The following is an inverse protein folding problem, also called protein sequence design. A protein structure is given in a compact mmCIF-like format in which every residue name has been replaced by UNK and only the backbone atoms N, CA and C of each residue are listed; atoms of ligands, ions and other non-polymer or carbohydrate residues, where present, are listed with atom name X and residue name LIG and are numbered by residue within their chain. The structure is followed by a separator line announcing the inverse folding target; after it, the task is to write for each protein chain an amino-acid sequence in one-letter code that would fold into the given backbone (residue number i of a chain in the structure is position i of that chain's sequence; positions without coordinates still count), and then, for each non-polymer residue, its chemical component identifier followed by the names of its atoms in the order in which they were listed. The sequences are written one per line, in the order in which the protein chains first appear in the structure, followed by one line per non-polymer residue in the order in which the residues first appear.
data_IF_533948438881
#
_entry.id   IF_533948438881
#
_cell.length_a   1.000
_cell.length_b   1.000
_cell.length_c   1.000
_cell.angle_alpha   90.00
_cell.angle_beta   90.00
_cell.angle_gamma   90.00
#
_symmetry.space_group_name_H-M   'P 1'
#
loop_
_entity.id
_entity.type
_entity.pdbx_description
1 polymer ?
#
# COMPACT_ATOMS: atom_id res chain seq x y z
N UNK A 1 3.03 16.84 -29.01
CA UNK A 1 3.39 15.57 -27.66
C UNK A 1 2.14 15.05 -27.42
N UNK A 2 2.08 13.38 -27.31
CA UNK A 2 1.19 12.68 -26.88
C UNK A 2 1.73 13.03 -25.34
N UNK A 3 0.29 13.48 -24.42
CA UNK A 3 0.20 13.27 -23.11
C UNK A 3 0.32 11.60 -22.83
N UNK A 4 1.94 11.31 -21.70
CA UNK A 4 2.25 10.01 -21.36
C UNK A 4 1.06 9.06 -20.24
N UNK A 5 0.29 9.98 -19.68
CA UNK A 5 -0.97 9.34 -18.88
C UNK A 5 -1.54 8.85 -19.85
N UNK A 6 -2.59 9.25 -21.18
CA UNK A 6 -3.33 9.52 -21.96
C UNK A 6 -2.92 8.42 -22.72
N UNK A 7 -1.37 7.96 -23.52
CA UNK A 7 -1.02 7.16 -24.24
C UNK A 7 -0.85 5.57 -23.22
N UNK A 8 -0.77 5.48 -21.88
CA UNK A 8 -0.70 4.81 -21.04
C UNK A 8 -2.06 4.02 -21.09
N UNK A 9 -2.87 5.05 -20.73
CA UNK A 9 -4.56 4.67 -20.37
C UNK A 9 -4.65 3.83 -22.26
N UNK A 10 -4.53 4.40 -23.27
CA UNK A 10 -4.46 3.83 -24.51
C UNK A 10 -4.14 2.26 -24.16
N UNK A 11 -2.73 2.22 -24.09
CA UNK A 11 -2.08 0.49 -24.07
C UNK A 11 -2.94 -0.18 -23.06
N UNK A 12 -3.16 0.42 -21.91
CA UNK A 12 -4.24 -0.42 -20.84
C UNK A 12 -5.49 -1.01 -21.65
N UNK A 13 -6.14 -0.28 -21.93
CA UNK A 13 -7.32 -0.36 -22.74
C UNK A 13 -7.33 -1.53 -23.79
N UNK A 14 -6.45 -1.23 -24.45
CA UNK A 14 -5.42 -2.06 -26.08
C UNK A 14 -5.31 -3.50 -24.94
N UNK A 15 -4.67 -3.57 -23.97
CA UNK A 15 -3.87 -4.82 -23.65
C UNK A 15 -2.61 -5.17 -24.04
N UNK A 16 -1.76 -3.98 -24.65
CA UNK A 16 -0.50 -4.18 -25.07
C UNK A 16 0.39 -3.83 -24.09
N UNK A 17 0.41 -5.30 -23.84
CA UNK A 17 1.82 -5.55 -22.95
C UNK A 17 3.02 -5.08 -22.96
N UNK A 18 3.29 -5.18 -24.36
CA UNK A 18 4.89 -4.96 -24.96
C UNK A 18 4.70 -3.67 -25.10
N UNK A 19 4.15 -2.48 -25.24
CA UNK A 19 3.87 -1.15 -24.77
C UNK A 19 3.78 -0.38 -23.76
N UNK A 20 3.09 -1.24 -22.76
CA UNK A 20 3.68 -0.96 -21.19
C UNK A 20 4.88 -1.43 -20.64
N UNK A 21 5.47 -2.36 -20.93
CA UNK A 21 6.46 -2.71 -20.46
C UNK A 21 7.39 -1.68 -21.07
N UNK A 22 7.69 -1.48 -22.32
CA UNK A 22 8.44 -0.25 -22.63
C UNK A 22 8.11 1.15 -22.01
N UNK A 23 6.99 1.61 -21.74
CA UNK A 23 6.69 2.52 -21.07
C UNK A 23 7.26 2.53 -19.54
N UNK A 24 7.30 1.52 -18.99
CA UNK A 24 7.80 1.34 -17.15
C UNK A 24 8.82 1.02 -17.55
N UNK A 25 9.80 0.68 -18.31
CA UNK A 25 11.40 0.20 -18.30
C UNK A 25 12.00 1.15 -18.38
N UNK A 26 11.52 2.29 -19.22
CA UNK A 26 12.15 3.69 -19.76
C UNK A 26 12.54 4.30 -17.91
N UNK A 27 12.70 4.09 -17.09
CA UNK A 27 12.53 4.91 -16.31
C UNK A 27 14.16 4.31 -15.75
N UNK A 28 14.79 5.53 -14.95
CA UNK A 28 16.05 5.70 -14.62
C UNK A 28 15.89 4.29 -13.28
N UNK A 29 16.83 3.40 -13.16
CA UNK A 29 16.76 2.78 -11.89
C UNK A 29 17.27 3.65 -10.32
N UNK A 30 17.59 4.71 -10.45
CA UNK A 30 17.56 5.59 -9.32
C UNK A 30 16.72 6.25 -8.88
N UNK A 31 15.71 6.32 -9.71
CA UNK A 31 13.91 7.18 -9.24
C UNK A 31 12.67 6.10 -9.72
N UNK A 32 12.93 4.93 -8.75
CA UNK A 32 12.69 3.63 -8.62
C UNK A 32 11.04 3.66 -8.51
N UNK A 33 10.56 4.92 -7.82
CA UNK A 33 9.23 4.98 -7.68
C UNK A 33 8.31 6.09 -9.10
N UNK A 34 9.12 6.64 -9.20
CA UNK A 34 8.09 8.20 -10.01
C UNK A 34 7.18 7.26 -11.65
N UNK A 35 7.57 6.30 -11.90
CA UNK A 35 6.98 5.66 -13.18
C UNK A 35 5.63 5.10 -12.44
N UNK A 36 5.22 5.16 -11.08
CA UNK A 36 4.26 4.52 -10.50
C UNK A 36 3.35 6.11 -10.17
N UNK A 37 3.81 6.89 -9.45
CA UNK A 37 3.10 8.09 -8.80
C UNK A 37 2.74 9.11 -10.07
N UNK A 38 3.81 9.06 -10.93
CA UNK A 38 3.15 9.82 -12.33
C UNK A 38 2.85 8.79 -13.90
N UNK A 39 2.20 8.09 -14.01
CA UNK A 39 1.81 7.69 -15.09
C UNK A 39 1.12 6.59 -14.42
N UNK A 40 0.87 5.39 -13.64
CA UNK A 40 0.19 4.23 -13.09
C UNK A 40 -0.95 4.90 -12.58
N UNK A 41 -0.70 5.73 -11.54
CA UNK A 41 -1.55 6.05 -10.71
C UNK A 41 -2.45 7.24 -11.24
N UNK A 42 -2.21 7.98 -11.72
CA UNK A 42 -3.43 8.82 -12.53
C UNK A 42 -4.06 8.02 -13.58
N UNK A 43 -3.19 7.17 -14.51
CA UNK A 43 -4.13 6.55 -15.59
C UNK A 43 -5.03 5.65 -15.24
N UNK A 44 -4.85 4.78 -14.11
CA UNK A 44 -5.89 4.06 -13.28
C UNK A 44 -7.16 5.04 -12.80
N UNK A 45 -6.78 6.37 -12.11
CA UNK A 45 -7.72 7.02 -11.99
C UNK A 45 -8.75 7.59 -13.41
N UNK A 46 -8.08 7.93 -13.99
CA UNK A 46 -8.49 8.07 -15.31
C UNK A 46 -9.42 7.15 -15.83
N UNK A 47 -9.17 5.90 -15.68
CA UNK A 47 -9.84 4.78 -16.43
C UNK A 47 -11.19 4.40 -15.35
N UNK A 48 -11.11 4.88 -14.13
CA UNK A 48 -12.74 5.37 -12.99
C UNK A 48 -13.30 6.05 -13.51
N UNK A 49 -12.46 7.10 -13.42
CA UNK A 49 -14.00 8.33 -14.28
C UNK A 49 -14.14 7.76 -15.74
N UNK A 50 -13.69 7.26 -16.45
CA UNK A 50 -14.16 6.57 -17.82
C UNK A 50 -15.32 5.63 -18.05
N UNK A 51 -14.91 4.74 -16.58
CA UNK A 51 -15.89 3.61 -16.31
C UNK A 51 -16.98 4.39 -15.78
N UNK A 52 -16.87 5.43 -14.55
CA UNK A 52 -17.89 5.95 -14.07
C UNK A 52 -18.59 7.03 -15.02
N UNK A 53 -18.62 7.53 -15.85
CA UNK A 53 -19.04 7.89 -17.52
C UNK A 53 -19.86 7.30 -17.90
N UNK A 54 -19.86 5.74 -18.16
CA UNK A 54 -19.84 4.46 -18.87
C UNK A 54 -19.12 4.24 -20.21
N UNK A 55 -17.86 5.04 -20.42
CA UNK A 55 -17.07 5.04 -21.75
C UNK A 55 -16.65 3.93 -21.51
N UNK A 56 -16.15 3.11 -20.43
CA UNK A 56 -15.19 1.81 -20.00
C UNK A 56 -16.23 0.75 -19.71
N UNK A 57 -16.10 -0.22 -19.88
CA UNK A 57 -16.94 -1.52 -19.23
C UNK A 57 -15.84 -1.92 -17.70
N UNK A 58 -17.06 -2.90 -16.68
CA UNK A 58 -16.08 -2.97 -15.53
C UNK A 58 -15.03 -4.13 -16.16
N UNK A 59 -15.10 -5.15 -17.30
CA UNK A 59 -13.58 -5.72 -17.64
C UNK A 59 -12.41 -5.44 -17.85
N UNK A 60 -12.58 -3.87 -18.30
CA UNK A 60 -11.56 -2.93 -18.55
C UNK A 60 -10.59 -2.52 -17.55
N UNK A 61 -12.16 -2.40 -16.61
CA UNK A 61 -10.96 -1.61 -15.02
C UNK A 61 -10.53 -2.35 -14.75
N UNK A 62 -10.97 -3.79 -14.27
CA UNK A 62 -10.44 -4.87 -13.73
C UNK A 62 -9.28 -5.52 -14.42
N UNK A 63 -9.46 -5.84 -16.14
CA UNK A 63 -7.64 -5.90 -16.67
C UNK A 63 -6.99 -5.01 -16.45
N UNK A 64 -7.24 -3.01 -17.01
CA UNK A 64 -5.83 -2.39 -16.60
C UNK A 64 -5.56 -2.90 -14.73
N UNK A 65 -6.08 -2.96 -13.74
CA UNK A 65 -5.69 -2.80 -12.76
C UNK A 65 -4.48 -4.40 -12.83
N UNK A 66 -5.21 -5.43 -13.46
CA UNK A 66 -4.30 -6.36 -13.52
C UNK A 66 -3.15 -6.41 -14.39
N UNK A 67 -3.42 -6.06 -14.93
CA UNK A 67 -1.56 -5.60 -15.90
C UNK A 67 -0.93 -4.75 -15.09
N UNK A 68 -1.23 -3.38 -14.64
CA UNK A 68 -0.55 -2.61 -13.61
C UNK A 68 0.41 -3.77 -12.42
N UNK A 69 -0.43 -4.02 -11.86
CA UNK A 69 -0.15 -5.19 -11.30
C UNK A 69 1.04 -6.42 -11.80
N UNK A 70 0.86 -6.93 -12.43
CA UNK A 70 1.49 -7.30 -13.30
C UNK A 70 2.69 -7.00 -13.94
N UNK A 71 3.24 -5.88 -13.94
CA UNK A 71 4.05 -4.79 -14.37
C UNK A 71 4.83 -4.58 -13.33
N UNK A 72 3.86 -4.20 -12.43
CA UNK A 72 4.79 -3.47 -11.20
C UNK A 72 5.35 -5.19 -10.05
N UNK A 73 4.58 -5.85 -10.35
CA UNK A 73 5.36 -7.12 -9.23
C UNK A 73 6.04 -7.62 -10.36
N UNK A 74 6.36 -8.13 -11.21
CA UNK A 74 7.29 -8.77 -12.76
C UNK A 74 8.58 -8.17 -12.67
N UNK A 75 8.54 -7.07 -12.32
CA UNK A 75 9.73 -5.74 -11.97
C UNK A 75 10.90 -6.26 -11.28
N UNK A 76 12.24 -6.66 -11.97
CA UNK A 76 13.02 -7.33 -10.83
C UNK A 76 12.87 -6.80 -9.43
N UNK A 77 12.85 -5.25 -9.37
CA UNK A 77 12.93 -4.91 -7.89
C UNK A 77 11.56 -5.17 -6.95
N UNK A 78 10.80 -5.61 -7.16
CA UNK A 78 9.63 -6.15 -6.49
C UNK A 78 9.51 -7.55 -6.95
N UNK A 79 10.16 -8.26 -7.85
CA UNK A 79 10.21 -9.65 -7.17
C UNK A 79 11.16 -10.55 -5.68
N UNK A 80 11.39 -9.53 -5.26
CA UNK A 80 12.39 -9.93 -3.92
C UNK A 80 11.54 -9.57 -2.93
N UNK A 81 9.98 -9.60 -3.20
CA UNK A 81 8.77 -8.95 -2.30
C UNK A 81 8.01 -10.32 -2.10
N UNK A 82 8.32 -11.70 -2.78
CA UNK A 82 7.39 -12.81 -2.54
C UNK A 82 7.71 -13.55 -1.54
N UNK A 83 6.82 -13.81 -0.26
CA UNK A 83 6.64 -14.22 0.68
C UNK A 83 8.11 -15.15 1.61
N UNK A 84 8.77 -14.07 1.79
CA UNK A 84 9.59 -14.78 2.97
C UNK A 84 8.72 -14.54 4.20
N UNK A 85 8.57 -15.85 4.78
CA UNK A 85 8.02 -16.39 5.84
C UNK A 85 8.94 -15.63 6.74
N UNK A 86 8.95 -14.54 8.01
CA UNK A 86 9.53 -13.64 8.56
C UNK A 86 8.78 -14.76 10.19
N UNK A 87 9.30 -16.08 10.01
CA UNK A 87 9.40 -16.52 11.24
C UNK A 87 10.10 -15.41 11.62
N UNK A 88 9.94 -14.74 13.22
CA UNK A 88 10.86 -14.20 13.73
C UNK A 88 11.20 -12.62 13.14
N UNK A 89 10.94 -11.45 13.78
CA UNK A 89 11.20 -10.06 13.98
C UNK A 89 12.92 -10.59 15.14
N UNK A 90 13.42 -11.36 14.43
CA UNK A 90 14.80 -11.92 14.28
C UNK A 90 15.31 -11.12 15.77
N UNK A 91 16.08 -12.41 16.99
CA UNK A 91 16.88 -12.07 18.23
C UNK A 91 17.78 -10.69 18.07
N UNK A 92 18.04 -9.52 18.35
CA UNK A 92 19.01 -8.58 18.60
C UNK A 92 20.44 -8.76 18.05
N UNK A 93 20.13 -8.51 16.52
CA UNK A 93 21.87 -8.11 15.98
C UNK A 93 22.62 -7.14 16.61
N UNK A 94 22.65 -7.12 18.29
CA UNK A 94 24.13 -6.53 18.58
C UNK A 94 23.86 -4.90 18.61
N UNK A 95 22.95 -4.23 18.11
CA UNK A 95 22.42 -2.55 18.66
C UNK A 95 21.38 -2.40 19.24
N UNK A 96 21.98 -1.34 20.10
CA UNK A 96 20.81 -0.87 21.89
C UNK A 96 19.09 -1.24 21.81
N UNK A 97 19.15 -1.12 20.28
CA UNK A 97 17.27 -1.14 20.52
C UNK A 97 17.00 -1.65 19.38
N UNK A 98 15.89 -3.27 20.01
CA UNK A 98 15.80 -4.04 19.22
C UNK A 98 14.43 -2.97 17.82
N UNK A 99 14.75 -3.87 16.87
CA UNK A 99 14.23 -3.36 15.45
C UNK A 99 12.72 -3.09 15.44
N UNK A 100 12.17 -2.29 15.13
CA UNK A 100 10.51 -1.45 15.28
C UNK A 100 9.72 -3.08 14.44
N UNK A 101 8.81 -3.19 15.66
CA UNK A 101 7.86 -4.00 14.84
C UNK A 101 6.72 -3.58 13.97
N UNK A 102 6.68 -3.90 12.55
CA UNK A 102 6.30 -3.07 11.39
C UNK A 102 5.19 -4.26 10.66
N UNK A 103 3.85 -4.13 11.12
CA UNK A 103 2.83 -4.56 10.22
C UNK A 103 2.28 -3.94 9.26
N UNK A 104 1.83 -5.12 7.94
CA UNK A 104 0.86 -4.31 6.95
C UNK A 104 -0.33 -5.02 6.37
N UNK A 105 -1.16 -4.80 6.45
CA UNK A 105 -2.63 -5.17 6.05
C UNK A 105 -3.34 -4.76 5.17
N UNK A 106 -4.39 -5.44 4.21
CA UNK A 106 -5.55 -4.66 3.76
C UNK A 106 -7.05 -5.17 4.57
N UNK A 107 -7.55 -4.03 4.77
CA UNK A 107 -8.99 -4.16 5.90
C UNK A 107 -10.64 -4.72 5.10
N UNK A 108 -10.65 -5.92 5.08
CA UNK A 108 -11.50 -6.28 4.20
C UNK A 108 -11.84 -5.57 2.97
N UNK A 109 -10.59 -5.69 2.59
CA UNK A 109 -10.10 -4.88 0.75
C UNK A 109 -9.46 -6.40 0.21
N UNK A 110 -10.26 -6.27 -0.94
CA UNK A 110 -8.85 -7.37 -2.08
C UNK A 110 -8.19 -6.11 -2.62
N UNK A 111 -7.77 -5.04 -2.64
CA UNK A 111 -6.98 -4.16 -3.99
C UNK A 111 -5.14 -4.37 -3.13
N UNK A 112 -4.64 -5.57 -3.90
CA UNK A 112 -3.61 -5.22 -3.19
C UNK A 112 -1.89 -4.78 -3.59
N UNK A 113 -2.77 -3.81 -4.71
CA UNK A 113 -1.60 -2.94 -5.59
C UNK A 113 -0.95 -2.23 -4.23
N UNK A 114 -1.12 -1.04 -3.87
CA UNK A 114 -1.13 -0.42 -2.53
C UNK A 114 -0.32 -0.89 -1.58
N UNK A 115 -0.73 -1.90 -1.31
CA UNK A 115 -0.02 -2.35 0.05
C UNK A 115 1.47 -3.49 0.00
N UNK A 116 1.13 -3.78 -1.75
CA UNK A 116 3.08 -4.04 -2.23
C UNK A 116 3.81 -3.03 -2.44
N UNK A 117 3.65 -2.07 -3.13
CA UNK A 117 4.27 -1.08 -3.24
C UNK A 117 4.99 -0.37 -1.61
N UNK A 118 3.67 -0.58 -1.09
CA UNK A 118 4.51 0.46 0.65
C UNK A 118 5.44 -0.81 0.99
N UNK A 119 5.33 -1.99 0.86
CA UNK A 119 6.12 -2.89 1.41
C UNK A 119 7.03 -3.28 0.85
N UNK A 120 7.20 -2.64 -0.56
CA UNK A 120 8.48 -2.73 -1.27
C UNK A 120 9.73 -1.77 -0.87
N UNK A 121 8.56 -0.54 -0.79
CA UNK A 121 9.59 0.82 -0.29
C UNK A 121 10.33 0.91 0.97
N UNK A 122 9.97 0.20 1.96
CA UNK A 122 10.19 -0.40 2.83
C UNK A 122 10.98 -1.12 3.02
N UNK A 123 10.89 -1.99 2.30
CA UNK A 123 12.08 -3.20 2.37
C UNK A 123 13.19 -2.57 1.74
N UNK A 124 12.78 -1.95 0.45
CA UNK A 124 14.07 -1.02 0.37
C UNK A 124 15.06 -0.63 0.61
N UNK A 125 13.97 0.61 1.65
CA UNK A 125 14.92 1.13 3.02
C UNK A 125 15.17 0.37 4.11
N UNK A 126 15.33 -0.94 3.98
CA UNK A 126 15.86 -1.79 5.29
C UNK A 126 14.95 -2.36 6.41
N UNK A 127 13.84 -1.70 5.99
CA UNK A 127 12.68 -2.56 7.09
C UNK A 127 12.46 -3.78 6.73
N UNK A 128 12.28 -4.41 7.76
CA UNK A 128 11.67 -5.48 8.02
C UNK A 128 9.61 -5.55 7.92
N UNK A 129 9.43 -5.96 7.14
CA UNK A 129 7.24 -5.30 7.12
C UNK A 129 7.03 -7.18 7.62
N UNK A 130 6.25 -7.25 8.57
CA UNK A 130 5.48 -8.17 8.17
C UNK A 130 4.25 -8.29 7.36
N UNK A 131 3.76 -8.95 6.54
CA UNK A 131 2.44 -8.74 5.70
C UNK A 131 1.44 -9.80 6.15
N UNK A 132 0.33 -9.23 6.80
CA UNK A 132 -1.11 -9.94 7.31
C UNK A 132 -1.87 -10.42 5.95
N UNK A 133 -1.66 -10.12 5.39
CA UNK A 133 -2.48 -10.61 3.86
C UNK A 133 -3.58 -9.65 3.88
N UNK A 134 -5.30 -10.09 3.49
CA UNK A 134 -6.34 -9.64 3.69
C UNK A 134 -6.73 -9.92 5.22
N UNK A 135 -7.05 -8.90 5.80
CA UNK A 135 -7.82 -9.51 7.12
C UNK A 135 -9.49 -8.67 7.39
N UNK A 136 -10.28 -8.96 8.45
CA UNK A 136 -11.35 -8.37 9.00
C UNK A 136 -10.97 -7.55 10.05
N UNK A 137 -11.49 -6.48 10.86
CA UNK A 137 -10.83 -6.30 11.78
C UNK A 137 -10.77 -6.76 13.05
N UNK A 138 -11.18 -7.81 13.67
CA UNK A 138 -11.10 -8.99 14.60
C UNK A 138 -9.93 -9.48 14.34
N UNK A 139 -9.77 -10.05 13.11
CA UNK A 139 -9.00 -11.23 13.26
C UNK A 139 -7.04 -10.48 13.18
N UNK A 140 -7.37 -8.86 12.42
CA UNK A 140 -6.50 -8.41 12.30
C UNK A 140 -5.89 -8.05 13.58
N UNK A 141 -6.89 -7.51 15.07
CA UNK A 141 -6.29 -6.83 16.01
C UNK A 141 -6.07 -8.12 17.00
N UNK A 142 -6.59 -9.87 16.80
CA UNK A 142 -5.70 -10.46 17.21
C UNK A 142 -4.37 -10.80 17.13
N UNK A 143 -3.77 -10.64 15.36
CA UNK A 143 -2.53 -10.92 15.34
C UNK A 143 -1.65 -10.00 15.29
N UNK A 144 -1.90 -8.34 15.54
CA UNK A 144 -1.47 -7.33 15.72
C UNK A 144 -0.94 -7.29 17.42
N UNK A 145 -2.19 -7.50 18.13
CA UNK A 145 -1.69 -8.27 19.86
C UNK A 145 -0.82 -9.11 19.62
N UNK A 146 -0.81 -10.60 19.36
CA UNK A 146 0.10 -11.43 19.31
C UNK A 146 1.15 -10.81 19.01
N UNK A 147 1.80 -10.70 17.71
CA UNK A 147 2.81 -10.33 17.43
C UNK A 147 3.56 -9.00 18.00
N UNK A 148 2.45 -8.29 19.08
CA UNK A 148 3.68 -7.01 19.67
C UNK A 148 3.53 -5.76 18.53
N UNK A 149 2.86 -5.68 17.76
CA UNK A 149 3.11 -4.71 16.03
C UNK A 149 2.90 -3.16 17.22
N UNK A 150 4.34 -2.24 16.81
CA UNK A 150 4.16 -1.10 16.93
C UNK A 150 3.62 -0.39 15.90
N UNK A 151 3.70 -0.80 14.49
CA UNK A 151 3.41 0.47 13.65
C UNK A 151 2.66 -0.64 13.03
N UNK A 152 1.47 -0.85 12.70
CA UNK A 152 0.38 -0.67 11.59
C UNK A 152 0.04 -0.22 10.41
N UNK A 153 0.38 -0.60 9.48
CA UNK A 153 0.01 -0.07 7.81
C UNK A 153 -0.97 -0.28 7.28
N UNK A 154 -2.17 0.59 7.45
CA UNK A 154 -2.86 0.11 6.26
C UNK A 154 -3.39 0.69 5.20
N UNK A 155 -3.62 -0.42 4.24
CA UNK A 155 -3.83 -0.10 2.51
C UNK A 155 -5.54 -0.44 2.20
N UNK A 156 -6.72 0.60 1.67
CA UNK A 156 -7.79 0.42 1.36
C UNK A 156 -8.02 1.48 0.52
N UNK A 157 -8.85 0.64 -0.42
CA UNK A 157 -9.29 1.42 -1.19
C UNK A 157 -10.80 2.06 -1.47
N UNK A 158 -11.59 0.37 -0.79
CA UNK A 158 -13.15 1.16 -0.72
C UNK A 158 -13.30 1.86 0.61
N UNK A 159 -14.07 2.93 0.57
CA UNK A 159 -14.58 3.67 1.46
C UNK A 159 -15.00 2.55 2.93
N UNK A 160 -16.52 1.73 2.69
CA UNK A 160 -16.55 0.79 3.71
C UNK A 160 -15.66 0.76 4.71
N UNK A 161 -14.39 -0.26 3.72
CA UNK A 161 -13.27 -0.78 4.52
C UNK A 161 -12.40 0.43 5.63
N UNK A 162 -12.00 1.84 4.83
CA UNK A 162 -11.43 2.78 5.45
C UNK A 162 -12.51 3.06 6.80
N UNK A 163 -13.95 2.89 6.49
CA UNK A 163 -14.89 2.63 7.81
C UNK A 163 -14.13 2.09 8.98
N UNK A 164 -14.15 0.65 8.64
CA UNK A 164 -13.46 -0.11 9.67
C UNK A 164 -12.58 -0.45 10.14
N UNK A 165 -11.74 0.64 9.78
CA UNK A 165 -10.28 1.22 10.82
C UNK A 165 -10.91 1.68 12.51
N UNK A 166 -12.39 2.22 12.61
CA UNK A 166 -12.17 2.52 13.47
C UNK A 166 -12.62 1.67 14.68
N UNK A 167 -12.88 0.11 14.65
CA UNK A 167 -13.70 -1.02 14.67
C UNK A 167 -12.56 -1.72 14.98
N UNK A 168 -11.27 -1.56 14.53
CA UNK A 168 -9.98 -2.03 14.56
C UNK A 168 -9.24 -1.65 15.44
N UNK A 169 -9.16 0.02 15.61
CA UNK A 169 -8.61 0.82 16.68
C UNK A 169 -9.21 0.48 18.53
N UNK A 170 -10.88 0.20 18.25
CA UNK A 170 -11.24 -0.23 19.63
C UNK A 170 -10.72 -1.55 19.86
N UNK A 171 -10.74 -2.30 19.20
CA UNK A 171 -10.55 -3.28 19.24
C UNK A 171 -8.73 -3.88 20.27
N UNK A 172 -8.14 -2.65 19.07
CA UNK A 172 -6.56 -2.99 20.19
C UNK A 172 -6.29 -2.24 21.42
N UNK A 173 -7.58 -0.99 21.34
CA UNK A 173 -7.41 -0.51 23.09
C UNK A 173 -8.26 -1.26 24.04
N UNK A 174 -8.99 -1.84 23.37
CA UNK A 174 -10.21 -2.51 24.33
C UNK A 174 -8.92 -3.62 25.05
N UNK A 175 -7.63 -4.34 24.08
CA UNK A 175 -6.63 -5.17 24.57
C UNK A 175 -5.16 -4.13 25.35
N UNK A 176 -5.72 -3.38 25.20
CA UNK A 176 -4.55 -1.99 25.68
C UNK A 176 -3.86 -2.03 24.63
N UNK A 177 -3.16 -2.63 23.43
CA UNK A 177 -2.60 -2.50 22.81
C UNK A 177 -2.67 -0.81 21.90
N UNK A 178 -1.07 -0.57 22.06
CA UNK A 178 -0.59 0.51 21.23
C UNK A 178 0.03 0.91 20.28
N UNK A 179 -0.38 0.10 19.73
CA UNK A 179 -0.49 0.30 18.05
C UNK A 179 -0.21 1.71 17.36
N UNK A 180 0.43 1.95 16.70
CA UNK A 180 0.11 3.29 15.98
C UNK A 180 -0.38 2.40 14.73
N UNK A 181 -1.50 3.04 14.27
CA UNK A 181 -2.39 3.05 12.80
C UNK A 181 -1.97 4.10 11.70
N UNK A 182 -1.00 4.05 10.83
CA UNK A 182 -0.87 4.49 9.50
C UNK A 182 -1.73 4.20 8.42
N UNK A 183 -2.56 4.86 7.67
CA UNK A 183 -3.77 4.45 6.71
C UNK A 183 -3.00 4.93 5.80
N UNK A 184 -3.65 4.34 4.22
CA UNK A 184 -3.46 5.19 3.11
C UNK A 184 -3.98 4.52 2.30
N UNK A 185 -4.53 4.87 0.48
CA UNK A 185 -5.52 4.61 -0.12
C UNK A 185 -6.57 5.66 -0.42
N UNK A 186 -7.24 5.68 -1.33
CA UNK A 186 -8.05 6.66 -2.40
C UNK A 186 -9.14 7.41 -1.29
N UNK A 187 -9.74 6.22 -0.37
CA UNK A 187 -10.95 7.17 0.66
C UNK A 187 -10.07 8.41 1.50
N UNK A 188 -9.12 8.18 1.96
CA UNK A 188 -7.98 9.11 2.71
C UNK A 188 -7.08 10.00 1.91
N UNK A 189 -7.09 9.68 0.62
CA UNK A 189 -6.92 11.02 -0.28
C UNK A 189 -8.09 12.13 -0.86
N UNK A 190 -9.22 10.95 -0.99
CA UNK A 190 -10.39 12.18 -1.00
C UNK A 190 -10.97 12.76 0.04
N UNK A 191 -10.82 12.15 1.16
CA UNK A 191 -10.86 13.37 2.33
C UNK A 191 -9.17 13.27 2.90
N UNK A 192 -8.66 13.75 3.17
CA UNK A 192 -7.80 13.72 4.10
C UNK A 192 -7.92 14.01 5.44
N UNK A 193 -9.04 14.33 6.14
CA UNK A 193 -9.19 14.33 7.52
C UNK A 193 -10.12 13.15 7.92
N UNK A 194 -10.79 12.20 6.39
CA UNK A 194 -11.26 10.64 7.27
C UNK A 194 -10.51 10.00 8.39
N UNK A 195 -8.42 10.01 8.38
CA UNK A 195 -8.46 9.16 9.19
C UNK A 195 -8.40 9.57 10.66
N UNK A 196 -8.48 10.79 11.06
CA UNK A 196 -8.73 11.11 12.26
C UNK A 196 -10.36 10.72 12.69
N UNK A 197 -11.28 10.71 11.89
CA UNK A 197 -12.26 10.24 12.43
C UNK A 197 -12.60 9.10 12.50
N UNK A 198 -11.57 7.99 12.20
CA UNK A 198 -11.52 6.55 12.34
C UNK A 198 -10.85 5.79 13.20
N UNK A 199 -10.13 7.12 13.62
CA UNK A 199 -8.80 6.80 14.76
C UNK A 199 -7.69 6.12 14.42
N UNK A 200 -7.50 6.72 13.60
CA UNK A 200 -5.70 6.34 12.42
C UNK A 200 -4.97 7.59 13.22
N UNK A 201 -3.57 7.00 13.36
CA UNK A 201 -2.72 8.22 13.90
C UNK A 201 -1.97 8.93 12.72
N UNK A 202 -1.90 8.69 11.47
CA UNK A 202 -1.32 9.61 10.41
C UNK A 202 -1.54 8.62 9.17
N UNK A 203 -2.02 9.57 8.17
CA UNK A 203 -2.32 9.17 6.38
C UNK A 203 -1.02 9.59 5.83
N UNK A 204 -0.61 8.61 4.70
CA UNK A 204 -0.15 8.81 3.81
C UNK A 204 -0.37 8.89 2.39
N UNK A 205 -0.45 9.61 1.49
CA UNK A 205 -0.72 9.89 0.57
C UNK A 205 -0.51 8.89 -0.72
N UNK A 206 1.39 8.68 -0.66
CA UNK A 206 1.83 7.70 -1.48
C UNK A 206 2.44 6.76 -0.86
N UNK A 207 3.09 5.82 -1.59
CA UNK A 207 4.41 4.67 -1.08
C UNK A 207 5.40 5.20 -0.60
N UNK A 208 6.23 6.59 -1.01
CA UNK A 208 6.95 7.11 -0.34
C UNK A 208 6.75 7.86 0.99
N UNK A 209 5.67 8.34 1.25
CA UNK A 209 5.06 8.69 2.53
C UNK A 209 4.81 8.05 3.45
N UNK A 210 5.08 6.49 3.26
CA UNK A 210 4.60 5.41 4.49
C UNK A 210 6.19 5.20 4.66
N UNK A 211 7.16 5.52 3.91
CA UNK A 211 8.49 5.86 4.56
C UNK A 211 9.01 6.86 5.71
N UNK A 212 8.32 8.17 4.83
CA UNK A 212 8.71 8.90 6.38
C UNK A 212 8.06 8.77 7.56
N UNK A 213 6.41 8.38 7.63
CA UNK A 213 5.74 8.18 8.83
C UNK A 213 6.66 6.84 9.69
N UNK A 214 6.80 5.89 9.19
CA UNK A 214 7.38 4.91 9.73
C UNK A 214 8.81 5.33 10.47
N UNK A 215 9.31 6.39 9.94
CA UNK A 215 10.76 7.24 10.48
C UNK A 215 10.31 7.99 11.40
N UNK A 216 9.29 8.68 11.43
CA UNK A 216 8.78 9.78 12.65
C UNK A 216 8.16 8.58 13.16
N UNK A 217 7.81 7.43 13.29
CA UNK A 217 7.30 6.56 14.37
C UNK A 217 8.16 5.57 14.97
N UNK A 218 9.40 5.76 14.46
CA UNK A 218 10.63 4.84 15.14
C UNK A 218 11.28 6.16 16.22
N UNK A 219 11.11 7.33 15.75
CA UNK A 219 11.86 8.53 16.24
C UNK A 219 10.90 9.00 17.45
N UNK A 220 9.98 8.63 17.66
CA UNK A 220 8.86 9.11 18.99
C UNK A 220 8.86 8.64 20.30
N UNK A 221 9.20 8.45 21.11
CA UNK A 221 8.69 8.25 22.61
C UNK A 221 7.70 7.28 22.88
N UNK A 222 8.05 5.88 22.90
CA UNK A 222 7.50 4.71 22.74
C UNK A 222 6.86 4.89 24.44
#
# INVERSE_FOLDING_TARGET
MTDPVRAFVDALLAIDRLALEKMVSGADPANSLAPIDELVVPALESIGEQWERGDVSLSQVYMSGRLCEELITGAPRFKSVEAGDVSEWGADGGSEKPPLRIGISTLDDYHLLGKRMVCAVLRASGYRVRDYGTADAATLAEHVVRDDVQVLLLSVLMLPSALRVKNLRAALDAAGQRTRILVGGAPFRFDPNLYLEVGADAFGATAADALALVRAAEEAPR
#
